data_IF_355989628650
#
_entry.id   IF_355989628650
#
_cell.length_a   1.000
_cell.length_b   1.000
_cell.length_c   1.000
_cell.angle_alpha   90.00
_cell.angle_beta   90.00
_cell.angle_gamma   90.00
#
_symmetry.space_group_name_H-M   'P 1'
#
loop_
_entity.id
_entity.type
_entity.pdbx_description
1 polymer ?
#
# COMPACT_ATOMS: atom_id res chain seq x y z
N UNK A 1 -28.21 10.99 -9.51
CA UNK A 1 -26.89 10.06 -9.32
C UNK A 1 -26.13 10.72 -8.59
N UNK A 2 -25.27 9.96 -7.49
CA UNK A 2 -24.58 10.10 -6.45
C UNK A 2 -23.57 11.45 -6.37
N UNK A 3 -22.99 11.88 -7.92
CA UNK A 3 -22.20 12.99 -8.12
C UNK A 3 -23.61 13.97 -8.13
N UNK A 4 -24.49 13.85 -8.62
CA UNK A 4 -25.72 15.61 -8.45
C UNK A 4 -25.63 15.68 -6.76
N UNK A 5 -25.27 14.58 -6.01
CA UNK A 5 -25.53 15.02 -4.69
C UNK A 5 -23.88 15.37 -3.81
N UNK A 6 -23.52 15.90 -4.44
CA UNK A 6 -22.31 16.78 -4.17
C UNK A 6 -21.16 15.60 -3.54
N UNK A 7 -21.07 14.19 -4.33
CA UNK A 7 -19.87 13.41 -3.94
C UNK A 7 -18.68 14.05 -5.06
N UNK A 8 -17.46 14.09 -4.45
CA UNK A 8 -15.89 14.45 -4.69
C UNK A 8 -15.46 13.00 -6.27
N UNK A 9 -15.70 13.67 -7.49
CA UNK A 9 -15.56 12.94 -8.25
C UNK A 9 -14.19 12.90 -8.36
N UNK A 10 -13.26 13.30 -7.66
CA UNK A 10 -11.72 13.31 -7.39
C UNK A 10 -11.29 12.70 -6.49
N UNK A 11 -12.01 12.30 -5.71
CA UNK A 11 -11.48 11.77 -4.34
C UNK A 11 -11.01 10.09 -4.43
N UNK A 12 -9.77 10.47 -4.32
CA UNK A 12 -9.09 9.00 -4.38
C UNK A 12 -8.47 8.18 -2.87
N UNK A 13 -9.36 7.06 -2.96
CA UNK A 13 -9.53 6.47 -1.76
C UNK A 13 -10.10 5.09 -1.76
N UNK A 14 -9.89 4.04 -2.46
CA UNK A 14 -7.85 3.21 -2.60
C UNK A 14 -7.55 4.18 -4.14
N UNK A 15 -8.66 4.49 -4.92
CA UNK A 15 -8.61 4.85 -6.36
C UNK A 15 -9.37 6.19 -6.52
N UNK A 16 -9.10 6.73 -7.80
CA UNK A 16 -10.29 7.84 -8.29
C UNK A 16 -11.13 6.97 -8.87
N UNK A 17 -12.25 7.32 -9.20
CA UNK A 17 -13.75 6.94 -9.88
C UNK A 17 -12.93 6.46 -11.29
N UNK A 18 -12.40 7.17 -11.73
CA UNK A 18 -12.01 7.52 -13.31
C UNK A 18 -10.86 5.96 -13.60
N UNK A 19 -10.15 6.30 -12.57
CA UNK A 19 -9.27 4.45 -12.47
C UNK A 19 -10.14 3.70 -12.14
N UNK A 20 -10.96 3.68 -11.70
CA UNK A 20 -11.62 2.44 -11.59
C UNK A 20 -12.24 1.90 -12.61
N UNK A 21 -13.14 3.03 -13.37
CA UNK A 21 -13.64 2.91 -14.23
C UNK A 21 -12.93 2.50 -15.59
N UNK A 22 -11.80 3.44 -15.68
CA UNK A 22 -10.98 2.73 -17.01
C UNK A 22 -10.45 1.31 -16.84
N UNK A 23 -10.04 0.79 -15.43
CA UNK A 23 -9.39 -0.58 -14.69
C UNK A 23 -10.76 -1.17 -15.46
N UNK A 24 -11.67 -1.19 -14.70
CA UNK A 24 -13.05 -1.89 -15.00
C UNK A 24 -12.92 -2.65 -16.75
N UNK A 25 -13.32 -0.94 -17.63
CA UNK A 25 -13.81 -1.27 -18.89
C UNK A 25 -15.18 -0.57 -19.32
N UNK A 26 -15.63 0.11 -18.48
CA UNK A 26 -16.73 1.25 -17.93
C UNK A 26 -16.58 2.57 -18.81
N UNK A 27 -17.08 2.21 -20.25
CA UNK A 27 -16.88 3.52 -21.16
C UNK A 27 -17.97 4.50 -20.94
N UNK A 28 -19.31 3.98 -20.62
CA UNK A 28 -20.14 4.91 -20.18
C UNK A 28 -19.84 5.82 -19.00
N UNK A 29 -19.20 5.12 -17.90
CA UNK A 29 -18.70 5.71 -17.15
C UNK A 29 -17.48 6.99 -17.24
N UNK A 30 -16.37 6.56 -17.76
CA UNK A 30 -15.43 7.09 -18.30
C UNK A 30 -16.01 8.68 -18.83
N UNK A 31 -16.79 8.52 -19.85
CA UNK A 31 -17.28 9.57 -20.03
C UNK A 31 -18.45 10.34 -19.63
N UNK A 32 -18.83 10.21 -18.52
CA UNK A 32 -20.04 10.27 -17.69
C UNK A 32 -18.86 11.00 -16.60
N UNK A 33 -17.74 10.89 -15.89
CA UNK A 33 -17.15 11.15 -14.92
C UNK A 33 -16.27 12.07 -15.43
N UNK A 34 -15.96 12.10 -17.18
CA UNK A 34 -15.01 13.20 -17.71
C UNK A 34 -15.78 14.57 -17.78
N UNK A 35 -17.48 14.20 -18.25
CA UNK A 35 -18.54 15.61 -18.17
C UNK A 35 -18.61 16.26 -17.01
N UNK A 36 -18.75 15.48 -16.09
CA UNK A 36 -18.42 16.06 -14.55
C UNK A 36 -17.39 16.34 -14.05
N UNK A 37 -15.92 17.09 -14.96
CA UNK A 37 -14.68 17.33 -14.67
C UNK A 37 -13.88 16.51 -13.34
N UNK A 38 -14.06 15.17 -13.69
CA UNK A 38 -12.91 14.27 -13.21
C UNK A 38 -11.77 14.55 -14.19
N UNK A 39 -10.25 14.56 -12.97
CA UNK A 39 -9.11 14.85 -13.14
C UNK A 39 -8.54 13.40 -13.86
N UNK A 40 -8.30 13.07 -15.24
CA UNK A 40 -7.93 12.63 -15.66
C UNK A 40 -6.11 12.29 -15.42
N UNK A 41 -5.50 13.11 -14.79
CA UNK A 41 -4.29 13.03 -14.53
C UNK A 41 -3.76 12.80 -12.93
N UNK A 42 -4.68 12.26 -12.71
CA UNK A 42 -4.71 11.44 -10.63
C UNK A 42 -4.47 10.43 -11.37
N UNK A 43 -3.19 9.58 -10.91
CA UNK A 43 -3.07 8.21 -11.41
C UNK A 43 -3.51 7.57 -10.27
N UNK A 44 -3.34 6.20 -10.40
CA UNK A 44 -3.51 5.05 -9.95
C UNK A 44 -2.53 4.58 -8.28
N UNK A 45 -2.82 4.93 -6.98
CA UNK A 45 -1.77 5.01 -6.00
C UNK A 45 -1.10 3.87 -6.00
N UNK A 46 -1.47 2.60 -6.62
CA UNK A 46 -0.76 1.43 -6.51
C UNK A 46 0.11 1.32 -8.06
N UNK A 47 0.37 1.70 -8.93
CA UNK A 47 0.82 1.61 -10.09
C UNK A 47 1.72 2.49 -10.28
N UNK A 48 1.25 4.06 -9.77
CA UNK A 48 1.29 5.40 -10.62
C UNK A 48 1.16 5.61 -11.70
N UNK A 49 0.14 4.93 -12.33
CA UNK A 49 -0.19 5.20 -14.13
C UNK A 49 -1.44 6.22 -13.90
N UNK A 50 -1.32 7.05 -14.58
CA UNK A 50 -2.29 7.87 -14.95
C UNK A 50 -3.61 6.74 -16.18
N UNK A 51 -4.85 7.08 -15.73
CA UNK A 51 -5.62 6.58 -16.46
C UNK A 51 -5.36 6.00 -18.10
N UNK A 52 -5.04 6.69 -18.80
CA UNK A 52 -4.71 7.20 -19.87
C UNK A 52 -3.21 5.90 -20.21
N UNK A 53 -2.67 6.01 -19.46
CA UNK A 53 -1.74 4.98 -19.28
C UNK A 53 -2.20 3.63 -19.03
N UNK A 54 -2.96 3.34 -18.18
CA UNK A 54 -3.69 2.36 -17.53
C UNK A 54 -4.90 1.67 -19.38
N UNK A 55 -5.43 2.83 -19.67
CA UNK A 55 -6.09 2.21 -20.86
C UNK A 55 -5.23 1.94 -21.87
N UNK A 56 -4.01 1.91 -22.19
CA UNK A 56 -3.17 1.49 -23.14
C UNK A 56 -2.05 0.86 -23.11
N UNK A 57 -2.05 0.04 -21.52
CA UNK A 57 -1.58 -1.00 -21.05
C UNK A 57 -2.26 -2.31 -21.01
N UNK A 58 -3.58 -2.15 -21.21
CA UNK A 58 -4.75 -2.89 -20.83
C UNK A 58 -5.12 -3.72 -22.89
N UNK A 59 -5.15 -2.15 -23.80
CA UNK A 59 -5.05 -2.12 -24.88
C UNK A 59 -6.58 -1.54 -25.58
N UNK A 60 -7.27 -0.78 -24.43
CA UNK A 60 -8.16 -0.23 -25.20
C UNK A 60 -8.30 1.28 -25.41
N UNK A 61 -7.95 0.92 -26.81
CA UNK A 61 -7.80 2.00 -27.95
C UNK A 61 -8.94 2.74 -27.37
N UNK A 62 -10.23 2.83 -26.95
CA UNK A 62 -11.61 3.57 -26.99
C UNK A 62 -11.75 4.42 -25.86
N UNK A 63 -10.79 3.92 -25.11
CA UNK A 63 -10.65 4.57 -23.41
C UNK A 63 -9.40 5.88 -23.93
N UNK A 64 -8.23 5.35 -24.51
CA UNK A 64 -6.99 6.32 -24.88
C UNK A 64 -7.94 7.56 -25.57
N UNK A 65 -8.24 7.24 -26.33
CA UNK A 65 -9.17 8.22 -27.39
C UNK A 65 -10.05 8.93 -26.55
N UNK A 66 -10.84 8.85 -25.36
CA UNK A 66 -11.72 9.24 -25.06
C UNK A 66 -11.19 10.07 -23.99
N UNK A 67 -9.70 9.60 -23.27
CA UNK A 67 -9.03 10.15 -22.22
C UNK A 67 -8.11 11.30 -22.61
N UNK A 68 -7.91 11.23 -24.29
CA UNK A 68 -6.87 11.76 -24.82
C UNK A 68 -6.74 13.41 -24.19
N UNK A 69 -7.86 13.84 -25.07
CA UNK A 69 -8.31 15.50 -24.76
C UNK A 69 -7.91 15.89 -23.61
N UNK A 70 -7.99 15.08 -22.46
CA UNK A 70 -8.07 15.81 -21.00
C UNK A 70 -7.18 15.67 -20.35
N UNK A 71 -6.36 14.61 -20.85
CA UNK A 71 -4.85 14.45 -19.99
C UNK A 71 -3.59 15.10 -20.88
N UNK A 72 -3.29 15.60 -19.73
CA UNK A 72 -1.67 16.80 -19.65
C UNK A 72 -0.46 15.03 -19.98
N UNK A 73 0.53 15.61 -21.22
CA UNK A 73 1.30 15.03 -21.89
C UNK A 73 2.58 14.21 -20.42
N UNK A 74 2.01 13.25 -20.75
CA UNK A 74 2.87 12.29 -19.62
C UNK A 74 4.55 12.25 -19.95
N UNK A 75 5.76 12.73 -18.89
CA UNK A 75 6.73 13.05 -19.62
C UNK A 75 7.52 11.60 -20.20
N UNK A 76 7.05 9.97 -19.76
CA UNK A 76 7.45 9.02 -20.06
C UNK A 76 6.93 8.75 -21.08
N UNK A 77 6.06 9.33 -21.68
CA UNK A 77 5.88 8.85 -23.76
C UNK A 77 6.34 9.62 -24.30
N UNK A 78 7.41 9.45 -25.06
CA UNK A 78 8.06 10.83 -26.17
C UNK A 78 7.32 10.92 -27.84
N UNK A 79 6.30 10.50 -28.06
CA UNK A 79 5.42 10.46 -28.83
C UNK A 79 3.95 10.70 -28.38
N UNK A 80 3.55 11.82 -27.68
CA UNK A 80 2.04 12.23 -27.47
C UNK A 80 0.93 12.18 -28.56
N UNK A 81 0.86 11.04 -29.14
CA UNK A 81 -0.38 10.88 -29.97
C UNK A 81 -1.17 9.88 -29.54
N UNK A 82 -2.06 9.48 -29.74
CA UNK A 82 -3.02 8.21 -29.37
C UNK A 82 -2.14 6.66 -30.18
N UNK A 83 -1.69 6.71 -31.17
CA UNK A 83 -0.92 5.90 -31.47
C UNK A 83 0.46 5.78 -30.72
N UNK A 84 1.47 6.70 -30.59
CA UNK A 84 2.76 7.11 -29.66
C UNK A 84 2.14 6.21 -28.00
N UNK A 85 1.20 6.90 -27.69
CA UNK A 85 0.77 6.16 -26.01
C UNK A 85 0.08 4.64 -25.77
N UNK A 86 -0.61 4.16 -26.98
CA UNK A 86 -0.78 2.95 -26.97
C UNK A 86 0.65 2.11 -27.49
N UNK A 87 1.41 2.25 -28.29
CA UNK A 87 2.95 2.00 -28.65
C UNK A 87 3.73 1.81 -27.07
N UNK A 88 3.83 2.91 -26.76
CA UNK A 88 4.30 2.67 -25.26
C UNK A 88 3.56 1.82 -24.37
N UNK A 89 2.26 1.70 -24.54
CA UNK A 89 1.22 0.72 -23.28
C UNK A 89 1.76 -0.36 -24.08
N UNK A 90 2.06 -1.10 -24.96
CA UNK A 90 2.82 -1.85 -25.53
C UNK A 90 3.83 -2.36 -25.49
N UNK A 91 4.68 -1.69 -25.34
CA UNK A 91 6.14 -1.27 -24.96
C UNK A 91 5.80 -1.91 -23.31
N UNK A 92 5.38 -1.42 -22.51
CA UNK A 92 5.13 -1.41 -21.18
C UNK A 92 4.75 -3.22 -21.09
N UNK A 93 3.67 -3.85 -22.55
CA UNK A 93 2.92 -4.56 -21.68
C UNK A 93 4.13 -5.95 -22.27
N UNK A 94 5.52 -5.55 -22.97
CA UNK A 94 6.14 -6.79 -23.59
C UNK A 94 7.21 -6.83 -22.09
N UNK A 95 7.11 -6.02 -21.27
CA UNK A 95 7.62 -6.05 -19.90
C UNK A 95 6.24 -7.47 -19.30
N UNK A 96 6.43 -8.35 -19.26
CA UNK A 96 5.05 -9.83 -19.28
C UNK A 96 4.42 -9.42 -17.79
N UNK A 97 3.28 -9.33 -17.84
CA UNK A 97 2.06 -9.08 -16.61
C UNK A 97 2.33 -10.29 -16.00
N UNK A 98 3.43 -11.45 -16.71
CA UNK A 98 3.68 -13.00 -15.76
C UNK A 98 5.23 -12.96 -14.98
N UNK A 99 5.54 -11.71 -15.13
CA UNK A 99 7.09 -11.34 -14.41
C UNK A 99 6.82 -10.44 -13.65
N UNK A 100 6.09 -9.42 -13.91
CA UNK A 100 5.82 -8.85 -12.32
C UNK A 100 5.22 -9.01 -10.88
N UNK A 101 4.32 -9.71 -11.60
CA UNK A 101 3.82 -10.28 -10.38
C UNK A 101 4.55 -11.33 -9.62
N UNK A 102 5.12 -11.50 -10.03
CA UNK A 102 6.36 -12.86 -9.67
C UNK A 102 7.75 -12.08 -9.07
N UNK A 103 8.11 -11.70 -9.99
CA UNK A 103 9.33 -11.08 -9.28
C UNK A 103 9.19 -9.82 -8.29
N UNK A 104 8.28 -8.99 -8.36
CA UNK A 104 8.12 -8.22 -6.88
C UNK A 104 7.73 -9.16 -5.67
N UNK A 105 6.92 -10.27 -6.14
CA UNK A 105 6.84 -11.17 -4.98
C UNK A 105 8.04 -11.95 -4.33
N UNK A 106 8.61 -12.36 -5.33
CA UNK A 106 10.12 -13.19 -4.75
C UNK A 106 11.13 -12.04 -4.41
N UNK A 107 10.78 -10.64 -5.04
CA UNK A 107 11.58 -9.37 -4.61
C UNK A 107 11.33 -8.86 -2.87
N UNK A 108 10.06 -8.94 -2.85
CA UNK A 108 9.47 -9.02 -1.40
C UNK A 108 9.62 -10.37 -0.17
N UNK A 109 9.56 -11.12 -0.90
CA UNK A 109 9.77 -12.36 -0.13
C UNK A 109 11.45 -12.67 0.07
N UNK A 110 12.14 -12.30 -0.75
CA UNK A 110 13.71 -11.65 -1.01
C UNK A 110 14.27 -10.67 0.50
N UNK A 111 13.50 -9.62 0.14
CA UNK A 111 13.52 -8.57 1.26
C UNK A 111 13.56 -8.73 2.88
N UNK A 112 11.99 -9.61 2.67
CA UNK A 112 11.71 -10.39 4.31
C UNK A 112 12.39 -11.23 4.76
N UNK A 113 12.84 -12.21 4.00
CA UNK A 113 14.37 -12.88 4.47
C UNK A 113 15.28 -12.55 4.63
N UNK A 114 15.67 -10.95 3.90
CA UNK A 114 16.56 -10.22 4.29
C UNK A 114 16.68 -9.75 5.74
N UNK A 115 15.60 -8.94 5.80
CA UNK A 115 14.94 -8.77 7.06
C UNK A 115 14.94 -9.23 8.23
N UNK A 116 14.72 -10.52 8.18
CA UNK A 116 14.68 -11.35 9.05
C UNK A 116 16.27 -11.43 9.31
N UNK A 117 17.15 -12.03 8.33
CA UNK A 117 18.38 -12.14 8.67
C UNK A 117 19.16 -11.41 9.23
N UNK A 118 18.54 -9.74 8.93
CA UNK A 118 19.41 -8.54 9.38
C UNK A 118 19.01 -8.53 11.30
N UNK A 119 17.54 -8.97 11.35
CA UNK A 119 16.70 -9.34 12.96
C UNK A 119 17.83 -10.14 13.69
N UNK A 120 17.95 -11.19 13.12
CA UNK A 120 18.63 -12.64 13.72
C UNK A 120 20.02 -12.14 14.07
N UNK A 121 20.60 -11.35 13.53
CA UNK A 121 21.97 -10.46 13.36
C UNK A 121 22.02 -9.59 14.66
N UNK A 122 20.73 -9.14 14.71
CA UNK A 122 20.50 -7.63 15.85
C UNK A 122 20.91 -6.24 15.48
N UNK A 123 20.98 -6.43 13.85
CA UNK A 123 21.03 -5.15 13.25
C UNK A 123 20.26 -4.92 12.68
N UNK A 124 19.14 -4.14 13.85
CA UNK A 124 18.14 -3.49 13.86
C UNK A 124 17.82 -2.02 12.74
N UNK A 125 18.83 -1.54 12.83
CA UNK A 125 18.43 -0.43 12.30
C UNK A 125 18.75 -0.52 10.55
N UNK A 126 19.82 -1.76 10.38
CA UNK A 126 19.45 -2.13 8.79
C UNK A 126 18.12 -3.12 8.23
N UNK A 127 17.99 -3.64 9.35
CA UNK A 127 16.34 -4.44 9.27
C UNK A 127 15.12 -3.74 9.19
N UNK A 128 15.11 -2.41 10.02
CA UNK A 128 14.36 -1.56 9.82
C UNK A 128 14.53 -0.66 8.59
N UNK A 129 14.98 -0.51 7.66
CA UNK A 129 15.42 -0.15 6.16
C UNK A 129 14.58 -1.11 5.18
N UNK A 130 15.14 -2.19 5.42
CA UNK A 130 15.09 -3.15 4.88
C UNK A 130 13.53 -3.34 4.47
N UNK A 131 12.88 -3.54 5.73
CA UNK A 131 11.04 -3.51 5.87
C UNK A 131 10.40 -2.39 5.13
N UNK A 132 11.38 -1.17 5.02
CA UNK A 132 10.75 -0.21 4.99
C UNK A 132 10.83 -0.16 2.79
N UNK A 133 11.71 -0.80 2.10
CA UNK A 133 11.48 -1.30 1.00
C UNK A 133 10.39 -1.97 0.82
N UNK A 134 10.45 -3.66 2.21
CA UNK A 134 8.85 -4.31 1.48
C UNK A 134 8.11 -3.63 1.51
N UNK A 135 7.94 -2.85 2.34
CA UNK A 135 6.85 -1.91 2.32
C UNK A 135 6.23 -1.31 1.14
N UNK A 136 7.56 -0.55 0.76
CA UNK A 136 7.34 0.23 -0.64
C UNK A 136 6.66 -0.78 -1.97
N UNK A 137 6.75 -2.18 -1.44
CA UNK A 137 6.04 -3.10 -2.07
C UNK A 137 4.87 -3.84 -2.12
N UNK A 138 4.74 -3.69 -0.45
CA UNK A 138 3.60 -4.01 -0.13
C UNK A 138 3.00 -3.48 0.87
N UNK A 139 2.33 -2.25 1.19
CA UNK A 139 1.39 -1.28 1.77
C UNK A 139 0.90 -1.96 2.87
N UNK A 140 0.17 -3.54 2.31
CA UNK A 140 -0.81 -3.94 3.52
C UNK A 140 -0.55 -5.05 4.16
N UNK A 141 0.94 -5.43 3.86
CA UNK A 141 1.43 -6.45 4.69
C UNK A 141 1.51 -6.06 6.16
N UNK A 142 0.68 -6.30 7.19
CA UNK A 142 0.84 -6.31 8.71
C UNK A 142 2.16 -7.26 8.95
N UNK A 143 2.63 -8.08 8.64
CA UNK A 143 3.40 -8.54 9.07
C UNK A 143 4.80 -8.11 8.96
N UNK A 144 4.95 -7.37 8.01
CA UNK A 144 6.19 -6.34 7.80
C UNK A 144 6.19 -5.33 8.66
N UNK A 145 4.53 -4.44 9.20
CA UNK A 145 4.95 -3.72 10.18
C UNK A 145 4.63 -4.14 11.48
N UNK A 146 4.48 -5.11 11.79
CA UNK A 146 5.35 -5.99 12.77
C UNK A 146 6.37 -6.26 13.35
N UNK A 147 6.89 -6.51 12.07
CA UNK A 147 8.74 -6.50 11.75
C UNK A 147 9.53 -5.17 11.61
N UNK A 148 9.26 -4.29 11.30
CA UNK A 148 9.86 -3.13 11.81
C UNK A 148 9.55 -2.39 13.02
N UNK A 149 8.07 -2.58 13.15
CA UNK A 149 7.52 -1.83 14.30
C UNK A 149 9.11 -2.83 16.02
N UNK A 150 9.10 -3.52 15.67
CA UNK A 150 10.09 -4.89 16.36
C UNK A 150 11.38 -4.36 16.80
N UNK A 151 11.78 -3.67 15.12
CA UNK A 151 13.44 -2.83 14.85
C UNK A 151 13.14 -2.02 16.04
N UNK A 152 12.38 -0.97 15.40
CA UNK A 152 12.21 0.58 16.26
C UNK A 152 11.67 0.19 17.93
N UNK A 153 11.26 -1.07 18.12
CA UNK A 153 11.49 -1.01 19.76
C UNK A 153 12.69 -1.63 20.26
N UNK A 154 13.56 -1.96 19.53
CA UNK A 154 15.12 -2.82 20.01
C UNK A 154 15.97 -1.38 19.68
N UNK A 155 15.84 -0.24 18.58
CA UNK A 155 16.58 1.09 18.64
C UNK A 155 15.98 1.88 19.66
N UNK A 156 14.96 1.64 20.41
CA UNK A 156 14.30 2.77 20.93
C UNK A 156 13.53 3.76 20.35
N UNK A 157 12.95 3.82 19.27
CA UNK A 157 12.14 4.32 18.40
C UNK A 157 10.84 4.44 18.77
N UNK A 158 10.22 4.42 19.74
CA UNK A 158 9.07 4.08 20.82
C UNK A 158 7.71 4.31 20.03
N UNK A 159 7.97 5.84 19.50
CA UNK A 159 6.82 6.60 18.92
C UNK A 159 6.63 5.90 17.17
N UNK A 160 7.84 5.81 16.72
CA UNK A 160 7.35 4.82 15.19
C UNK A 160 7.57 3.88 15.44
N UNK A 161 8.05 2.82 16.32
CA UNK A 161 7.27 1.29 16.85
C UNK A 161 5.55 1.36 17.08
N UNK A 162 4.91 2.67 17.93
CA UNK A 162 3.67 2.52 17.90
C UNK A 162 3.04 3.23 16.42
N UNK A 163 2.91 3.65 16.15
CA UNK A 163 2.92 4.04 14.45
C UNK A 163 2.61 2.67 13.47
N UNK A 164 3.62 1.55 13.53
CA UNK A 164 3.84 0.30 13.00
C UNK A 164 2.59 -0.50 13.95
N UNK A 165 3.00 -0.83 14.93
CA UNK A 165 2.06 -1.02 15.77
C UNK A 165 0.41 -1.29 15.55
N UNK A 166 -0.16 0.01 15.45
CA UNK A 166 -1.45 0.07 15.33
C UNK A 166 -1.91 0.27 13.89
N UNK A 167 -0.93 0.32 12.95
CA UNK A 167 -1.05 0.17 11.81
C UNK A 167 -1.49 -1.64 11.02
N UNK A 168 -0.46 -2.16 12.21
CA UNK A 168 -0.22 -3.37 11.94
C UNK A 168 -1.72 -3.87 12.65
N UNK A 169 -1.89 -3.88 14.02
CA UNK A 169 -3.84 -3.97 14.16
C UNK A 169 -5.17 -3.76 13.49
N UNK A 170 -4.69 -2.78 13.25
CA UNK A 170 -5.67 -2.09 11.81
C UNK A 170 -6.06 -2.87 10.70
N UNK A 171 -4.47 -3.58 10.25
CA UNK A 171 -4.76 -4.42 9.27
C UNK A 171 -5.57 -5.56 9.39
N UNK A 172 -4.83 -6.59 10.66
CA UNK A 172 -4.82 -7.60 11.09
C UNK A 172 -5.57 -7.69 12.55
N UNK A 173 -6.74 -7.18 13.41
CA UNK A 173 -6.98 -6.90 14.18
C UNK A 173 -7.37 -8.21 15.29
N UNK A 174 -7.54 -9.07 14.58
CA UNK A 174 -7.25 -10.33 15.15
C UNK A 174 -6.04 -11.32 15.61
N UNK A 175 -5.05 -10.56 15.14
CA UNK A 175 -3.68 -10.79 15.73
C UNK A 175 -2.95 -10.58 16.56
N UNK A 176 -2.40 -11.49 17.54
CA UNK A 176 -2.11 -11.16 18.87
C UNK A 176 -0.60 -10.37 18.59
N UNK A 177 0.23 -10.15 18.00
CA UNK A 177 1.33 -9.90 17.87
C UNK A 177 1.10 -8.31 17.80
N UNK A 178 0.62 -7.87 16.81
CA UNK A 178 -0.24 -6.19 16.39
C UNK A 178 -0.30 -5.62 17.94
N UNK A 179 -1.05 -6.23 18.63
CA UNK A 179 -1.53 -5.74 20.15
C UNK A 179 -0.21 -6.06 21.26
N UNK A 180 0.61 -6.66 21.43
CA UNK A 180 1.31 -6.94 22.06
C UNK A 180 3.07 -6.07 21.44
N UNK A 181 3.05 -5.91 20.03
CA UNK A 181 4.20 -4.64 19.75
C UNK A 181 3.53 -3.37 20.36
N UNK A 182 2.38 -3.01 20.20
CA UNK A 182 1.35 -1.88 20.52
C UNK A 182 1.60 -1.75 22.05
N UNK A 183 1.39 -2.74 22.86
CA UNK A 183 1.82 -2.64 24.12
C UNK A 183 3.18 -2.34 24.69
N UNK A 184 4.51 -3.43 24.08
CA UNK A 184 5.46 -3.04 24.10
C UNK A 184 5.98 -1.52 23.92
N UNK A 185 5.65 -0.42 23.11
CA UNK A 185 5.71 0.08 22.27
C UNK A 185 5.59 1.33 23.48
N UNK A 186 4.22 1.19 23.75
CA UNK A 186 3.37 2.20 25.01
C UNK A 186 4.23 2.51 26.46
N UNK A 187 5.05 1.00 26.40
CA UNK A 187 5.82 1.06 27.36
C UNK A 187 6.74 1.81 27.95
N UNK A 188 7.41 1.54 26.33
CA UNK A 188 8.61 2.34 26.27
C UNK A 188 8.38 4.07 26.15
N UNK A 189 7.37 4.40 25.70
CA UNK A 189 6.97 5.43 25.98
C UNK A 189 6.02 6.40 27.67
N UNK A 190 6.13 4.99 28.13
CA UNK A 190 5.85 5.11 29.64
C UNK A 190 4.01 5.43 29.72
N UNK A 191 3.30 4.76 28.79
CA UNK A 191 1.99 4.85 28.46
C UNK A 191 1.53 3.84 29.27
N UNK A 192 1.72 3.38 30.62
CA UNK A 192 1.50 2.00 31.36
C UNK A 192 -0.05 1.86 31.32
N UNK A 193 -0.47 2.35 31.27
CA UNK A 193 -2.09 1.98 30.86
C UNK A 193 -2.75 2.01 30.03
N UNK A 194 -2.53 2.21 28.63
CA UNK A 194 -2.92 1.94 27.52
C UNK A 194 -1.70 0.63 27.20
N UNK A 195 -0.57 0.87 27.72
CA UNK A 195 0.25 -0.80 27.25
C UNK A 195 -0.53 -1.98 28.12
N UNK A 196 -1.20 -1.88 29.12
CA UNK A 196 -2.07 -2.68 29.80
C UNK A 196 -2.71 -3.04 29.06
N UNK A 197 -3.87 -2.29 28.53
CA UNK A 197 -5.05 -2.71 27.62
C UNK A 197 -4.49 -3.25 26.37
N UNK A 198 -3.29 -3.25 25.99
CA UNK A 198 -2.94 -3.43 24.65
C UNK A 198 -2.53 -4.97 24.95
N UNK A 199 -1.77 -5.20 26.47
CA UNK A 199 -1.42 -6.50 26.62
C UNK A 199 -2.71 -7.33 26.61
N UNK A 200 -3.62 -6.94 27.43
CA UNK A 200 -5.06 -7.40 27.63
C UNK A 200 -5.64 -8.13 26.21
N UNK A 201 -5.63 -6.89 25.52
CA UNK A 201 -6.50 -7.46 23.84
C UNK A 201 -4.93 -8.47 23.39
N UNK A 202 -4.26 -8.46 23.39
CA UNK A 202 -3.05 -9.35 23.16
C UNK A 202 -3.31 -10.94 23.34
N UNK A 203 -4.09 -11.22 24.86
CA UNK A 203 -3.84 -11.92 25.59
C UNK A 203 -5.22 -12.86 25.67
N UNK A 204 -6.27 -11.64 25.09
CA UNK A 204 -7.27 -12.27 24.54
C UNK A 204 -7.57 -13.21 23.38
N UNK A 205 -6.37 -12.77 22.29
CA UNK A 205 -6.46 -13.27 21.19
C UNK A 205 -5.64 -14.49 21.33
N UNK A 206 -5.06 -14.58 22.13
CA UNK A 206 -3.61 -15.66 22.36
C UNK A 206 -3.48 -16.26 24.25
N UNK A 207 -4.35 -16.88 24.82
CA UNK A 207 -4.28 -16.54 26.14
C UNK A 207 -3.43 -17.74 26.86
N UNK A 208 -2.61 -18.60 25.94
CA UNK A 208 -1.86 -19.48 26.35
C UNK A 208 0.10 -19.06 26.38
N UNK A 209 -0.28 -17.73 25.69
CA UNK A 209 0.71 -17.13 25.38
C UNK A 209 1.85 -16.67 27.14
N UNK A 210 3.06 -17.04 27.31
CA UNK A 210 3.76 -16.97 28.54
C UNK A 210 4.39 -15.78 28.08
N UNK A 211 4.46 -15.30 26.94
CA UNK A 211 5.05 -14.01 27.04
C UNK A 211 4.88 -12.79 27.14
N UNK A 212 3.27 -12.92 27.00
CA UNK A 212 2.37 -11.58 27.54
C UNK A 212 1.97 -11.34 28.81
N UNK A 213 2.12 -12.81 29.66
CA UNK A 213 1.71 -13.10 30.80
C UNK A 213 3.07 -12.40 31.67
N UNK A 214 3.85 -13.01 31.53
CA UNK A 214 5.05 -12.35 32.09
C UNK A 214 5.37 -10.86 32.49
N UNK A 215 4.63 -10.04 31.37
CA UNK A 215 4.93 -8.82 31.49
C UNK A 215 3.95 -7.91 31.90
N UNK A 216 3.05 -8.93 32.18
CA UNK A 216 1.68 -8.55 32.93
C UNK A 216 1.27 -8.20 34.53
N UNK A 217 2.50 -8.97 35.14
CA UNK A 217 2.94 -9.60 36.37
C UNK A 217 4.23 -9.43 36.56
#
# INVERSE_FOLDING_TARGET
>A
MLVQAGADVNYAYPNTPLVVSTTAGLTDCIKYLLEVHADPNIPDKQSGLTPIEIAASVGRRDHVEILFPFTSPVRAVTNWTVEGIIAHGKSRRLIPKGESCSKVSDRKAELKSQGEKAVKRKDYLAASKIYTKALELDYFDATLYSNRSLCYLQIGKAQKALLDAKKCVKLRPKWMKGHYREGAALMLLKEHKKAFEAFLNALKLDPANAEIEKVMW
#
